data_IF_315870962271
#
_entry.id   IF_315870962271
#
_cell.length_a   1.000
_cell.length_b   1.000
_cell.length_c   1.000
_cell.angle_alpha   90.00
_cell.angle_beta   90.00
_cell.angle_gamma   90.00
#
_symmetry.space_group_name_H-M   'P 1'
#
loop_
_entity.id
_entity.type
_entity.pdbx_description
1 polymer ?
#
# COMPACT_ATOMS: atom_id res chain seq x y z
N UNK A 1 -4.55 12.19 -0.42
CA UNK A 1 -4.97 11.39 -1.62
C UNK A 1 -4.68 10.28 -1.72
N UNK A 2 -3.48 9.83 -1.77
CA UNK A 2 -2.63 8.79 -1.80
C UNK A 2 -3.34 7.41 -1.82
N UNK A 3 -4.04 7.84 -0.35
CA UNK A 3 -3.91 6.53 0.46
C UNK A 3 -5.84 5.86 -0.05
N UNK A 4 -6.54 6.63 -0.74
CA UNK A 4 -7.76 6.57 -1.52
C UNK A 4 -7.30 5.81 -3.31
N UNK A 5 -6.35 6.41 -3.50
CA UNK A 5 -5.48 5.54 -5.21
C UNK A 5 -4.95 4.75 -5.27
N UNK A 6 -4.70 4.41 -4.24
CA UNK A 6 -3.64 2.99 -3.51
C UNK A 6 -4.49 1.57 -3.26
N UNK A 7 -6.01 2.21 -2.28
CA UNK A 7 -6.68 1.32 -2.37
C UNK A 7 -7.56 1.05 -3.12
N UNK A 8 -7.90 1.55 -4.28
CA UNK A 8 -8.60 1.38 -5.45
C UNK A 8 -7.61 0.25 -6.47
N UNK A 9 -6.63 0.59 -6.40
CA UNK A 9 -5.41 -0.47 -7.25
C UNK A 9 -5.18 -1.53 -6.33
N UNK A 10 -5.54 -1.85 -5.03
CA UNK A 10 -5.36 -3.13 -4.50
C UNK A 10 -6.96 -3.51 -4.61
N UNK A 11 -7.90 -2.90 -4.19
CA UNK A 11 -9.53 -3.34 -4.61
C UNK A 11 -9.18 -4.32 -6.41
N UNK A 12 -9.05 -3.98 -6.94
CA UNK A 12 -8.72 -3.79 -8.55
C UNK A 12 -8.00 -5.13 -8.72
N UNK A 13 -6.84 -5.32 -8.18
CA UNK A 13 -6.17 -7.07 -7.54
C UNK A 13 -6.62 -7.72 -6.86
N UNK A 14 -8.04 -7.69 -6.74
CA UNK A 14 -8.59 -8.96 -6.25
C UNK A 14 -9.04 -8.62 -4.27
N UNK A 15 -8.20 -7.11 -3.59
CA UNK A 15 -7.91 -7.14 -2.32
C UNK A 15 -8.76 -6.41 -1.85
N UNK A 16 -9.57 -6.59 -0.77
CA UNK A 16 -9.75 -5.82 0.67
C UNK A 16 -8.78 -4.76 1.33
N UNK A 17 -8.96 -3.18 1.32
CA UNK A 17 -7.86 -2.71 1.62
C UNK A 17 -8.56 -1.99 2.87
N UNK A 18 -7.91 -2.11 4.06
CA UNK A 18 -8.39 -1.69 5.89
C UNK A 18 -7.41 -1.09 5.93
N UNK A 19 -8.05 0.52 6.20
CA UNK A 19 -7.02 1.39 6.97
C UNK A 19 -6.77 1.07 8.19
N UNK A 20 -5.74 0.89 9.25
CA UNK A 20 -5.19 0.92 10.01
C UNK A 20 -5.72 2.40 10.63
N UNK A 21 -6.76 2.75 11.19
CA UNK A 21 -7.57 3.68 12.12
C UNK A 21 -6.36 4.69 13.16
N UNK A 22 -5.50 5.41 13.53
CA UNK A 22 -5.07 5.33 14.76
C UNK A 22 -3.67 5.23 14.77
N UNK A 23 -3.14 4.49 13.99
CA UNK A 23 -1.46 3.94 13.66
C UNK A 23 -0.94 4.42 12.80
N UNK A 24 0.41 4.77 13.67
CA UNK A 24 1.08 5.51 12.03
C UNK A 24 2.73 4.76 12.48
N UNK A 25 3.47 4.57 11.14
CA UNK A 25 4.51 3.90 11.82
C UNK A 25 5.70 4.79 12.25
N UNK A 26 6.78 4.06 12.88
CA UNK A 26 7.93 5.26 13.96
C UNK A 26 8.37 6.28 12.32
N UNK A 27 8.12 5.88 10.91
CA UNK A 27 8.56 6.55 9.95
C UNK A 27 7.36 7.85 9.29
N UNK A 28 6.65 7.44 10.06
CA UNK A 28 5.61 8.39 9.73
C UNK A 28 4.29 8.14 8.85
N UNK A 29 4.25 6.50 8.51
CA UNK A 29 3.44 6.45 7.55
C UNK A 29 2.40 5.29 7.95
N UNK A 30 1.03 5.57 6.92
CA UNK A 30 -0.10 5.08 7.56
C UNK A 30 -0.26 3.63 6.93
N UNK A 31 -0.94 2.77 7.88
CA UNK A 31 -0.88 1.03 7.09
C UNK A 31 -2.30 1.02 6.78
N UNK A 32 -2.41 -0.10 5.38
CA UNK A 32 -3.20 -0.73 4.75
C UNK A 32 -3.25 -1.93 4.96
N UNK A 33 -3.73 -2.39 5.46
CA UNK A 33 -4.29 -4.08 5.86
C UNK A 33 -5.01 -4.21 4.56
N UNK A 34 -4.27 -5.70 3.47
CA UNK A 34 -5.52 -6.00 2.87
C UNK A 34 -5.71 -7.35 3.08
N UNK A 35 -7.11 -8.10 2.53
CA UNK A 35 -7.69 -9.10 3.34
C UNK A 35 -8.09 -9.74 1.87
N UNK A 36 -7.81 -11.02 1.59
CA UNK A 36 -7.97 -11.48 0.27
C UNK A 36 -7.63 -11.67 -1.17
N UNK A 37 -6.44 -10.97 -0.86
CA UNK A 37 -5.66 -10.92 -1.98
C UNK A 37 -5.59 -12.42 -2.71
N UNK A 38 -5.38 -12.83 -4.04
CA UNK A 38 -4.92 -13.84 -4.28
C UNK A 38 -3.69 -13.36 -4.53
N UNK A 39 -2.72 -14.32 -3.87
CA UNK A 39 -1.31 -14.70 -4.04
C UNK A 39 -0.83 -15.85 -4.73
N UNK A 40 -0.23 -15.72 -5.89
CA UNK A 40 -0.12 -17.13 -6.37
C UNK A 40 1.34 -17.30 -6.53
N UNK A 41 2.24 -16.00 -6.60
CA UNK A 41 3.83 -16.11 -6.52
C UNK A 41 3.76 -14.53 -5.96
N UNK A 42 3.93 -14.87 -4.59
CA UNK A 42 4.80 -13.77 -3.16
C UNK A 42 5.41 -12.32 -3.92
N UNK A 43 6.29 -12.89 -4.18
CA UNK A 43 7.69 -11.58 -4.94
C UNK A 43 7.01 -11.56 -5.95
N UNK A 44 6.30 -11.79 -6.46
CA UNK A 44 5.65 -11.07 -7.88
C UNK A 44 4.99 -10.09 -7.79
N UNK A 45 4.25 -10.41 -7.18
CA UNK A 45 3.14 -10.01 -5.80
C UNK A 45 3.44 -8.63 -5.13
N UNK A 46 4.27 -8.70 -4.42
CA UNK A 46 5.23 -7.80 -4.01
C UNK A 46 5.88 -6.57 -4.61
N UNK A 47 6.40 -6.87 -5.72
CA UNK A 47 7.28 -6.19 -7.11
C UNK A 47 5.83 -5.51 -7.70
N UNK A 48 4.95 -6.30 -7.93
CA UNK A 48 3.25 -5.60 -8.64
C UNK A 48 2.94 -4.49 -7.46
N UNK A 49 2.95 -4.24 -6.24
CA UNK A 49 2.30 -3.56 -4.96
C UNK A 49 3.49 -2.59 -4.99
N UNK A 50 4.65 -2.68 -4.96
CA UNK A 50 5.44 -1.58 -4.73
C UNK A 50 5.52 -0.86 -5.82
N UNK A 51 5.13 -1.38 -7.31
CA UNK A 51 5.05 0.19 -8.17
C UNK A 51 4.35 0.86 -8.17
N UNK A 52 2.75 0.36 -7.30
CA UNK A 52 2.17 1.16 -6.93
C UNK A 52 2.55 2.47 -6.59
N UNK A 53 1.92 3.84 -7.39
CA UNK A 53 2.27 5.32 -6.78
C UNK A 53 1.77 5.53 -5.37
N UNK A 54 3.09 6.04 -4.49
CA UNK A 54 2.07 5.97 -2.93
C UNK A 54 2.26 4.96 -2.30
N UNK A 55 3.33 3.68 -2.84
CA UNK A 55 3.66 2.34 -2.11
C UNK A 55 4.86 3.03 -1.38
N UNK A 56 5.30 2.71 -0.09
CA UNK A 56 6.73 2.63 0.15
C UNK A 56 7.16 1.16 0.16
N UNK A 57 6.84 0.61 0.82
CA UNK A 57 6.81 -0.74 1.28
C UNK A 57 6.09 -1.67 0.99
N UNK A 58 6.55 -2.66 0.89
CA UNK A 58 5.40 -4.43 0.76
C UNK A 58 6.07 -5.08 1.90
N UNK A 59 5.58 -5.62 2.93
CA UNK A 59 6.47 -6.58 3.55
C UNK A 59 5.37 -7.91 3.76
N UNK A 60 5.85 -8.54 3.31
CA UNK A 60 4.92 -10.26 2.56
C UNK A 60 4.83 -10.91 4.08
N UNK A 61 5.64 -10.36 5.03
CA UNK A 61 5.54 -11.39 6.49
C UNK A 61 3.85 -11.64 6.92
N UNK A 62 2.64 -10.87 6.50
CA UNK A 62 1.68 -10.99 6.92
C UNK A 62 0.70 -10.14 6.65
N UNK A 63 0.11 -10.26 5.33
CA UNK A 63 -0.74 -9.79 4.62
C UNK A 63 -1.23 -8.21 5.01
N UNK A 64 -0.26 -7.53 5.28
CA UNK A 64 0.35 -6.07 5.84
C UNK A 64 0.82 -5.43 4.29
N UNK A 65 0.47 -4.00 4.10
CA UNK A 65 0.58 -3.38 3.67
C UNK A 65 1.41 -1.92 3.44
N UNK A 66 2.71 -1.86 3.88
CA UNK A 66 2.89 -0.30 4.12
C UNK A 66 2.83 0.97 3.18
N UNK A 67 1.72 1.51 3.12
CA UNK A 67 1.78 2.42 2.28
C UNK A 67 2.42 3.84 2.78
N UNK A 68 3.12 4.48 1.62
CA UNK A 68 2.97 6.14 1.98
C UNK A 68 2.33 6.76 1.86
N UNK A 69 1.87 7.57 2.85
CA UNK A 69 0.74 8.64 2.73
C UNK A 69 2.05 9.91 2.45
N UNK A 70 2.65 10.05 1.70
CA UNK A 70 3.09 11.42 1.98
C UNK A 70 2.60 12.08 0.99
N UNK A 71 1.48 12.78 2.03
CA UNK A 71 0.09 13.61 1.31
C UNK A 71 1.12 15.18 1.45
N UNK A 72 1.71 15.48 0.50
CA UNK A 72 1.81 17.00 0.31
C UNK A 72 0.74 17.10 -0.51
N UNK A 73 0.61 18.59 -0.43
CA UNK A 73 -0.64 18.87 -1.18
C UNK A 73 -0.56 19.12 -2.86
N UNK A 74 1.13 18.91 -2.77
CA UNK A 74 1.64 18.48 -4.35
C UNK A 74 1.86 17.58 -4.71
N UNK A 75 1.31 17.18 -5.90
CA UNK A 75 1.60 15.95 -7.14
C UNK A 75 2.53 14.55 -6.48
N UNK A 76 1.70 13.59 -6.63
CA UNK A 76 2.16 12.27 -6.11
C UNK A 76 3.81 12.45 -7.12
N UNK A 77 4.81 12.32 -5.96
CA UNK A 77 6.06 12.27 -6.51
C UNK A 77 6.77 11.04 -6.76
N UNK A 78 6.70 10.33 -7.98
CA UNK A 78 7.42 9.40 -7.93
C UNK A 78 8.58 9.43 -7.29
N UNK A 79 8.93 8.65 -6.39
CA UNK A 79 10.39 8.22 -6.15
C UNK A 79 11.24 7.24 -6.49
N UNK A 80 12.03 7.76 -7.60
CA UNK A 80 12.30 6.67 -8.42
C UNK A 80 13.92 5.91 -7.67
#
# INVERSE_FOLDING_TARGET
MARSAVSRELMRMGGKPIYRAGFISDNGHQIIDIHNLPIDIPYELEEKINNIPGVVKTESLRKIVLVNLCATDDAIQFID
#
